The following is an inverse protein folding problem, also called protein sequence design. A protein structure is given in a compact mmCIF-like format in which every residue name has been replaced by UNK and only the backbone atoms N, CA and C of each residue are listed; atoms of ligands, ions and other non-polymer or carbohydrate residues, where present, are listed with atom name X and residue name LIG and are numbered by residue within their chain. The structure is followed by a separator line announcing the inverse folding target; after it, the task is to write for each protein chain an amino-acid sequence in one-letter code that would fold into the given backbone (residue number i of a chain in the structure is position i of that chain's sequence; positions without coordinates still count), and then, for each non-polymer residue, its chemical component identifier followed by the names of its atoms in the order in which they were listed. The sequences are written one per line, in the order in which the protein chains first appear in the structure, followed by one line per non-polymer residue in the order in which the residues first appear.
data_IF_142102686213
#
_entry.id   IF_142102686213
#
_cell.length_a   1.000
_cell.length_b   1.000
_cell.length_c   1.000
_cell.angle_alpha   90.00
_cell.angle_beta   90.00
_cell.angle_gamma   90.00
#
_symmetry.space_group_name_H-M   'P 1'
#
loop_
_entity.id
_entity.type
_entity.pdbx_description
1 polymer ?
#
# COMPACT_ATOMS: atom_id res chain seq x y z
N UNK A 1 -13.81 -12.16 -2.97
CA UNK A 1 -13.25 -13.34 -2.96
C UNK A 1 -11.74 -13.38 -2.50
N UNK A 2 -11.17 -14.35 -2.18
CA UNK A 2 -9.80 -14.27 -1.81
C UNK A 2 -8.76 -15.09 -3.16
N UNK A 3 -8.51 -13.94 -4.37
CA UNK A 3 -8.01 -13.91 -5.31
C UNK A 3 -7.07 -15.35 -5.61
N UNK A 4 -7.24 -15.90 -5.70
CA UNK A 4 -6.15 -17.28 -5.11
C UNK A 4 -5.56 -17.15 -6.49
N UNK A 5 -5.71 -16.62 -8.09
CA UNK A 5 -5.10 -16.27 -9.20
C UNK A 5 -4.00 -15.37 -8.89
N UNK A 6 -4.18 -14.01 -8.01
CA UNK A 6 -2.86 -13.08 -7.80
C UNK A 6 -1.92 -13.90 -6.83
N UNK A 7 -1.94 -14.79 -6.16
CA UNK A 7 -1.24 -15.46 -4.89
C UNK A 7 -0.18 -15.83 -5.77
N UNK A 8 -0.61 -17.23 -6.86
CA UNK A 8 0.24 -17.52 -7.81
C UNK A 8 1.07 -16.72 -8.73
N UNK A 9 1.05 -15.42 -9.11
CA UNK A 9 1.45 -14.63 -9.98
C UNK A 9 2.61 -13.81 -8.91
N UNK A 10 2.37 -13.94 -7.85
CA UNK A 10 3.65 -13.02 -7.27
C UNK A 10 4.64 -13.64 -6.57
N UNK A 11 4.27 -15.10 -6.59
CA UNK A 11 5.25 -15.80 -5.86
C UNK A 11 6.62 -16.22 -6.60
N UNK A 12 7.22 -15.45 -8.23
CA UNK A 12 7.93 -16.04 -8.93
C UNK A 12 8.65 -14.19 -8.99
N UNK A 13 7.89 -12.70 -8.34
CA UNK A 13 8.19 -11.88 -8.20
C UNK A 13 9.72 -12.03 -6.88
N UNK A 14 10.78 -10.92 -7.81
CA UNK A 14 12.10 -11.27 -5.98
C UNK A 14 12.04 -12.74 -5.92
N UNK A 15 11.75 -13.44 -6.51
CA UNK A 15 12.49 -14.81 -5.86
C UNK A 15 13.68 -15.22 -5.96
N UNK A 16 14.35 -14.39 -6.66
CA UNK A 16 15.74 -14.56 -6.15
C UNK A 16 16.40 -12.92 -5.24
N UNK A 17 15.48 -12.37 -4.65
CA UNK A 17 15.91 -11.20 -3.15
C UNK A 17 15.96 -10.36 -4.28
N UNK A 18 15.72 -9.76 -5.67
CA UNK A 18 15.71 -8.78 -6.13
C UNK A 18 14.71 -8.65 -7.07
N UNK A 19 13.67 -6.97 -6.77
CA UNK A 19 12.61 -6.67 -7.39
C UNK A 19 12.89 -6.12 -8.86
N UNK A 20 12.81 -6.56 -9.88
CA UNK A 20 13.40 -5.61 -11.29
C UNK A 20 12.18 -4.41 -11.39
N UNK A 21 12.62 -3.79 -12.36
CA UNK A 21 11.65 -2.77 -13.11
C UNK A 21 10.75 -3.29 -13.98
N UNK A 22 10.75 -4.71 -14.12
CA UNK A 22 9.62 -5.45 -14.93
C UNK A 22 8.43 -6.19 -13.85
N UNK A 23 9.20 -6.53 -12.77
CA UNK A 23 8.42 -7.10 -11.59
C UNK A 23 7.76 -5.81 -11.24
N UNK A 24 8.42 -4.38 -10.97
CA UNK A 24 7.27 -2.77 -10.60
C UNK A 24 6.11 -3.06 -11.62
N UNK A 25 5.96 -3.18 -12.93
CA UNK A 25 5.38 -2.65 -13.79
C UNK A 25 4.54 -3.94 -14.04
N UNK A 26 4.94 -5.46 -13.57
CA UNK A 26 3.85 -6.71 -13.13
C UNK A 26 2.88 -6.06 -12.16
N UNK A 27 3.18 -5.88 -11.36
CA UNK A 27 2.28 -5.75 -10.17
C UNK A 27 1.66 -4.15 -10.02
N UNK A 28 1.94 -3.09 -11.17
CA UNK A 28 1.00 -2.46 -11.01
C UNK A 28 -0.03 -2.75 -11.89
N UNK A 29 0.31 -3.73 -12.97
CA UNK A 29 -1.32 -3.92 -13.83
C UNK A 29 -1.68 -5.36 -13.35
N UNK A 30 -0.89 -5.83 -12.23
CA UNK A 30 -2.04 -7.46 -11.87
C UNK A 30 -2.71 -7.59 -10.89
N UNK A 31 -1.58 -6.76 -9.65
CA UNK A 31 -2.25 -6.81 -8.28
C UNK A 31 -2.81 -5.76 -7.56
N UNK A 32 -2.23 -4.17 -8.41
CA UNK A 32 -3.26 -3.06 -8.41
C UNK A 32 -3.36 -2.19 -9.11
N UNK A 33 -4.22 -3.18 -10.38
CA UNK A 33 -4.95 -2.81 -11.45
C UNK A 33 -5.93 -1.96 -11.26
N UNK A 34 -6.54 -1.25 -10.42
CA UNK A 34 -7.69 -1.13 -10.23
C UNK A 34 -7.60 0.19 -9.09
N UNK A 35 -5.97 0.63 -8.86
CA UNK A 35 -5.28 2.01 -8.30
C UNK A 35 -6.18 1.85 -6.78
N UNK A 36 -6.33 0.80 -6.37
CA UNK A 36 -6.53 0.72 -4.79
C UNK A 36 -5.97 -0.48 -3.86
N UNK A 37 -5.00 -0.14 -3.71
CA UNK A 37 -4.24 -1.20 -2.14
C UNK A 37 -5.20 -1.76 -1.56
N UNK A 38 -6.01 -2.63 -1.12
CA UNK A 38 -6.34 -3.37 -0.16
C UNK A 38 -5.22 -3.76 0.52
N UNK A 39 -5.72 -4.28 2.23
CA UNK A 39 -5.45 -4.72 3.29
C UNK A 39 -4.59 -6.00 3.20
N UNK A 40 -5.28 -6.72 2.38
CA UNK A 40 -4.76 -8.00 1.89
C UNK A 40 -3.62 -7.67 0.94
N UNK A 41 -3.20 -7.06 0.04
CA UNK A 41 -2.32 -6.41 -1.25
C UNK A 41 -1.56 -6.40 -0.54
N UNK A 42 -1.80 -5.18 0.20
CA UNK A 42 -0.35 -4.56 1.52
C UNK A 42 -0.18 -5.65 2.39
N UNK A 43 -0.11 -6.35 2.97
CA UNK A 43 0.01 -7.61 3.33
C UNK A 43 0.96 -8.22 2.64
N UNK A 44 0.63 -8.89 1.25
CA UNK A 44 1.55 -9.16 0.38
C UNK A 44 2.83 -8.45 -0.39
N UNK A 45 2.39 -7.07 -0.34
CA UNK A 45 3.68 -6.15 -0.99
C UNK A 45 4.29 -6.43 1.11
N UNK A 46 4.01 -5.73 1.55
CA UNK A 46 5.55 -6.20 2.87
C UNK A 46 6.00 -7.61 2.53
N UNK A 47 4.80 -8.53 2.71
CA UNK A 47 5.95 -10.04 2.27
C UNK A 47 7.13 -10.45 1.35
N UNK A 48 6.57 -9.27 0.26
CA UNK A 48 7.70 -8.93 -0.82
C UNK A 48 8.76 -7.92 -0.59
N UNK A 49 8.56 -7.14 0.31
CA UNK A 49 9.99 -6.28 0.52
C UNK A 49 10.50 -7.07 1.47
N UNK A 50 9.90 -7.90 2.20
CA UNK A 50 11.06 -8.62 3.45
C UNK A 50 11.90 -9.79 2.65
N UNK A 51 11.16 -10.40 1.11
CA UNK A 51 11.59 -11.58 0.67
C UNK A 51 12.89 -10.75 -0.06
N UNK A 52 12.49 -9.58 -0.93
CA UNK A 52 13.32 -8.63 -1.73
C UNK A 52 13.71 -7.22 -1.16
N UNK A 53 14.60 -7.41 -0.71
CA UNK A 53 14.82 -5.99 -0.22
C UNK A 53 15.62 -4.80 -0.41
N UNK A 54 16.58 -5.61 -1.95
CA UNK A 54 16.86 -4.95 -2.51
C UNK A 54 16.31 -4.77 -4.04
N UNK A 55 16.17 -4.07 -5.01
CA UNK A 55 15.40 -4.14 -6.08
C UNK A 55 15.98 -2.60 -7.32
N UNK A 56 15.29 -2.62 -8.06
CA UNK A 56 15.87 -1.61 -9.27
C UNK A 56 15.54 0.02 -8.57
N UNK A 57 15.74 0.92 -9.07
CA UNK A 57 15.19 2.18 -8.18
C UNK A 57 13.80 2.39 -8.47
N UNK A 58 13.14 2.15 -9.24
CA UNK A 58 11.20 2.02 -9.66
C UNK A 58 10.99 1.48 -8.37
N UNK A 59 11.45 -0.32 -7.22
CA UNK A 59 10.72 -0.96 -6.34
C UNK A 59 10.63 0.06 -5.21
N UNK A 60 11.84 1.06 -4.61
CA UNK A 60 10.77 1.77 -3.26
C UNK A 60 10.68 2.54 -3.25
N UNK A 61 9.95 3.33 -4.85
CA UNK A 61 9.18 4.64 -4.96
C UNK A 61 8.30 4.16 -5.37
N UNK A 62 7.66 2.55 -5.68
CA UNK A 62 6.55 1.81 -6.12
C UNK A 62 5.66 1.92 -4.69
N UNK A 63 6.73 0.95 -3.90
CA UNK A 63 6.85 0.44 -2.70
C UNK A 63 6.02 1.47 -1.89
N UNK A 64 7.07 2.71 -1.26
CA UNK A 64 6.35 3.84 -0.68
C UNK A 64 5.06 4.56 -1.35
N UNK A 65 4.71 4.61 -2.82
CA UNK A 65 3.33 5.24 -3.38
C UNK A 65 2.24 3.95 -2.97
N UNK A 66 2.56 2.64 -2.71
CA UNK A 66 1.21 1.76 -2.60
C UNK A 66 0.60 1.59 -0.93
N UNK A 67 2.32 1.82 -0.17
CA UNK A 67 1.66 2.19 1.31
C UNK A 67 1.31 3.42 1.88
N UNK A 68 1.44 4.72 1.40
CA UNK A 68 1.01 5.59 1.59
C UNK A 68 -0.26 5.76 0.96
N UNK A 69 -0.59 5.44 0.05
CA UNK A 69 -2.27 5.46 -1.09
C UNK A 69 -3.19 4.31 -0.29
N UNK A 70 -2.73 3.34 0.71
CA UNK A 70 -3.44 2.78 1.54
C UNK A 70 -3.48 3.60 2.98
N UNK A 71 -2.68 3.71 3.65
CA UNK A 71 -2.82 4.63 4.93
C UNK A 71 -3.86 6.10 4.74
N UNK A 72 -3.69 6.33 3.50
CA UNK A 72 -4.46 7.72 3.11
C UNK A 72 -5.60 7.40 2.66
N UNK A 73 -6.20 6.04 2.65
CA UNK A 73 -7.37 5.89 2.55
C UNK A 73 -8.39 5.08 3.45
N UNK A 74 -7.05 4.17 4.64
CA UNK A 74 -7.76 3.51 5.69
C UNK A 74 -7.98 4.48 6.47
N UNK A 75 -7.52 5.55 6.51
CA UNK A 75 -7.88 7.36 7.17
C UNK A 75 -9.18 7.92 6.48
N UNK A 76 -10.61 7.78 6.79
CA UNK A 76 -11.74 7.85 6.81
C UNK A 76 -12.26 8.44 8.23
N UNK A 77 -12.92 9.71 8.31
CA UNK A 77 -12.36 11.38 7.44
C UNK A 77 -11.04 12.14 7.77
N UNK A 78 -10.46 12.52 7.39
CA UNK A 78 -9.75 14.18 7.93
C UNK A 78 -11.04 15.07 7.16
N UNK A 79 -11.33 15.36 8.43
CA UNK A 79 -11.96 16.77 7.96
C UNK A 79 -12.96 17.58 8.63
N UNK A 80 -13.45 16.68 9.09
CA UNK A 80 -14.90 17.03 10.36
C UNK A 80 -13.94 17.26 11.60
N UNK A 81 -14.03 18.11 12.06
CA UNK A 81 -14.04 18.42 13.81
C UNK A 81 -15.52 17.85 14.18
N UNK A 82 -15.35 16.53 14.92
CA UNK A 82 -16.40 16.53 16.06
C UNK A 82 -17.18 17.02 16.63
N UNK A 83 -18.35 16.94 17.12
CA UNK A 83 -19.05 18.22 17.63
C UNK A 83 -18.03 18.12 19.34
N UNK A 84 -17.61 17.23 19.61
CA UNK A 84 -16.81 16.92 20.85
C UNK A 84 -15.41 17.54 20.85
N UNK A 85 -14.74 17.36 19.69
CA UNK A 85 -13.28 18.22 19.20
C UNK A 85 -13.52 19.57 18.84
N UNK A 86 -14.85 20.01 18.45
CA UNK A 86 -15.13 21.61 18.35
C UNK A 86 -15.40 22.05 20.01
N UNK A 87 -16.28 21.66 20.81
CA UNK A 87 -16.66 22.16 22.35
C UNK A 87 -14.87 22.34 23.00
N UNK A 88 -14.15 20.88 22.61
CA UNK A 88 -12.70 21.36 23.03
C UNK A 88 -11.85 22.18 22.70
N UNK A 89 -12.09 22.64 21.93
CA UNK A 89 -10.87 23.93 20.99
C UNK A 89 -11.91 25.30 21.40
N UNK A 90 -13.51 25.63 21.58
CA UNK A 90 -13.55 26.23 22.56
C UNK A 90 -13.43 26.89 23.45
N UNK A 91 -13.30 25.90 24.38
CA UNK A 91 -12.79 25.59 25.74
C UNK A 91 -11.91 25.99 26.06
N UNK A 92 -10.73 26.10 24.93
CA UNK A 92 -9.63 26.44 24.82
C UNK A 92 -9.02 28.39 24.48
N UNK A 93 -10.13 28.24 24.23
CA UNK A 93 -10.07 29.87 23.13
C UNK A 93 -10.83 30.79 24.19
N UNK A 94 -11.58 30.58 25.07
CA UNK A 94 -12.36 31.75 25.85
C UNK A 94 -11.80 31.83 27.40
#
# INVERSE_FOLDING_TARGET
MPNSTKDGLINHVGADGHVSAEDVIFLRRNIFADGVVSREELATLFALARRAPAGDPEWPDYFAEAAADFFLREEEPHGYLTEEEFEHLAALTG
#
